data_IF_452022695555
#
_entry.id   IF_452022695555
#
_cell.length_a   1.000
_cell.length_b   1.000
_cell.length_c   1.000
_cell.angle_alpha   90.00
_cell.angle_beta   90.00
_cell.angle_gamma   90.00
#
_symmetry.space_group_name_H-M   'P 1'
#
loop_
_entity.id
_entity.type
_entity.pdbx_description
1 polymer ?
#
# COMPACT_ATOMS: atom_id res chain seq x y z
N UNK A 1 63.41 26.85 -2.66
CA UNK A 1 62.86 27.09 -2.26
C UNK A 1 61.53 27.11 -3.06
N UNK A 2 60.36 26.99 -2.34
CA UNK A 2 58.90 27.24 -2.21
C UNK A 2 58.00 26.62 -3.69
N UNK A 3 57.31 25.77 -3.69
CA UNK A 3 56.37 25.43 -2.79
C UNK A 3 54.94 24.52 -3.64
N UNK A 4 55.06 23.28 -3.14
CA UNK A 4 53.52 22.72 -4.06
C UNK A 4 52.19 23.06 -3.94
N UNK A 5 52.04 22.88 -4.67
CA UNK A 5 49.73 23.22 -4.58
C UNK A 5 49.30 22.33 -5.68
N UNK A 6 49.27 21.15 -5.24
CA UNK A 6 48.37 19.91 -5.37
C UNK A 6 47.27 20.36 -4.74
N UNK A 7 46.42 20.02 -6.36
CA UNK A 7 44.92 20.91 -6.10
C UNK A 7 44.51 19.19 -5.93
N UNK A 8 43.55 18.88 -4.33
CA UNK A 8 43.30 17.90 -4.19
C UNK A 8 42.01 18.09 -4.51
N UNK A 9 42.02 16.99 -5.28
CA UNK A 9 39.75 17.02 -5.83
C UNK A 9 39.59 15.90 -4.82
N UNK A 10 38.52 16.63 -3.51
CA UNK A 10 37.80 16.43 -2.54
C UNK A 10 36.35 15.99 -3.71
N UNK A 11 36.28 13.98 -3.39
CA UNK A 11 35.17 14.10 -4.00
C UNK A 11 34.57 13.99 -2.76
N UNK A 12 33.21 14.60 -2.83
CA UNK A 12 32.36 14.66 -1.67
C UNK A 12 31.66 13.97 -2.59
N UNK A 13 31.51 12.63 -1.76
CA UNK A 13 30.29 11.62 -1.61
C UNK A 13 29.14 12.39 -1.41
N UNK A 14 28.55 12.78 -1.74
CA UNK A 14 27.16 12.95 -1.75
C UNK A 14 26.05 11.81 -0.79
N UNK A 15 26.73 11.29 0.20
CA UNK A 15 25.45 10.24 0.48
C UNK A 15 24.06 11.39 0.24
N UNK A 16 23.37 11.06 -0.69
CA UNK A 16 21.80 11.82 -0.80
C UNK A 16 21.10 10.59 0.46
N UNK A 17 21.62 11.00 2.09
CA UNK A 17 20.67 10.83 2.97
C UNK A 17 19.06 11.31 2.40
N UNK A 18 18.29 10.40 1.90
CA UNK A 18 16.82 10.97 2.03
C UNK A 18 16.40 11.72 3.24
N UNK A 19 16.22 12.58 3.70
CA UNK A 19 15.88 13.61 4.63
C UNK A 19 14.90 13.09 4.50
N UNK A 20 14.74 12.21 6.36
CA UNK A 20 13.25 12.20 6.51
C UNK A 20 12.02 13.47 6.42
N UNK A 21 11.18 13.02 6.21
CA UNK A 21 10.14 13.79 5.71
C UNK A 21 9.41 14.95 6.68
N UNK A 22 10.18 16.04 6.68
CA UNK A 22 9.61 17.26 7.02
C UNK A 22 8.57 17.16 8.45
N UNK A 23 9.02 17.36 9.28
CA UNK A 23 8.21 17.10 10.67
C UNK A 23 6.59 18.11 10.18
N UNK A 24 5.85 17.60 10.26
CA UNK A 24 4.36 17.99 10.15
C UNK A 24 4.43 18.48 11.34
N UNK A 25 3.70 19.80 11.36
CA UNK A 25 3.19 20.81 12.45
C UNK A 25 2.67 20.63 14.02
N UNK A 26 2.93 20.58 15.20
CA UNK A 26 2.03 20.12 16.40
C UNK A 26 0.91 20.15 16.18
N UNK A 27 0.10 18.67 16.30
CA UNK A 27 -1.16 17.88 16.45
C UNK A 27 -1.77 18.97 16.91
N UNK A 28 -3.38 18.92 15.69
CA UNK A 28 -4.91 19.56 16.25
C UNK A 28 -5.52 18.04 17.08
N UNK A 29 -5.71 17.97 18.17
CA UNK A 29 -5.95 17.36 18.77
C UNK A 29 -7.25 16.42 18.07
N UNK A 30 -7.95 17.01 16.99
CA UNK A 30 -8.82 16.29 16.11
C UNK A 30 -7.63 15.46 14.78
N UNK A 31 -6.52 16.00 14.69
CA UNK A 31 -5.50 15.43 14.02
C UNK A 31 -4.81 14.37 14.81
N UNK A 32 -4.99 13.98 15.81
CA UNK A 32 -4.96 12.72 16.79
C UNK A 32 -5.76 11.68 16.66
N UNK A 33 -7.01 12.44 16.79
CA UNK A 33 -8.47 11.22 16.26
C UNK A 33 -8.42 10.81 14.80
N UNK A 34 -8.71 12.24 13.85
CA UNK A 34 -7.99 11.46 12.29
C UNK A 34 -6.92 11.02 12.53
N UNK A 35 -5.92 10.44 12.71
CA UNK A 35 -4.76 9.65 12.36
C UNK A 35 -4.83 8.09 13.06
N UNK A 36 -6.24 7.82 13.69
CA UNK A 36 -6.36 6.53 13.87
C UNK A 36 -7.34 5.93 12.39
N UNK A 37 -7.65 6.71 11.77
CA UNK A 37 -8.62 6.20 10.54
C UNK A 37 -7.92 6.23 9.64
N UNK A 38 -6.69 6.95 9.86
CA UNK A 38 -5.35 6.79 7.93
C UNK A 38 -5.28 5.54 8.50
N UNK A 39 -4.84 4.50 7.19
CA UNK A 39 -3.84 3.43 7.09
C UNK A 39 -2.58 3.75 8.33
N UNK A 40 -2.12 2.40 9.25
CA UNK A 40 -1.34 2.61 10.12
C UNK A 40 0.05 2.57 9.61
N UNK A 41 1.04 3.23 9.99
CA UNK A 41 2.71 2.99 9.47
C UNK A 41 3.15 1.83 10.10
N UNK A 42 2.11 0.97 10.07
CA UNK A 42 2.68 -0.17 11.06
C UNK A 42 3.61 -1.67 9.99
N UNK A 43 3.34 -1.40 8.66
CA UNK A 43 3.30 -2.75 7.63
C UNK A 43 4.00 -1.34 6.39
N UNK A 44 4.66 -1.80 5.57
CA UNK A 44 5.23 -0.34 4.41
C UNK A 44 5.54 -1.68 3.05
N UNK A 45 5.63 -1.46 2.68
CA UNK A 45 5.34 -2.12 0.96
C UNK A 45 7.32 -2.28 1.18
N UNK A 46 7.78 -3.38 0.28
CA UNK A 46 8.79 -3.99 0.56
C UNK A 46 9.28 -4.71 1.65
N UNK A 47 8.79 -4.65 2.81
CA UNK A 47 9.46 -5.24 4.01
C UNK A 47 9.00 -6.78 3.66
N UNK A 48 10.63 -7.59 3.84
CA UNK A 48 10.36 -8.71 4.25
C UNK A 48 9.04 -9.78 4.89
N UNK A 49 8.88 -10.59 4.52
CA UNK A 49 8.26 -11.58 5.75
C UNK A 49 8.94 -11.56 7.09
N UNK A 50 10.17 -11.45 7.27
CA UNK A 50 10.86 -11.67 8.95
C UNK A 50 10.48 -10.16 9.54
N UNK A 51 10.39 -9.06 8.66
CA UNK A 51 10.33 -7.85 9.45
C UNK A 51 8.43 -7.71 9.41
N UNK A 52 7.73 -8.68 8.95
CA UNK A 52 6.54 -8.36 9.13
C UNK A 52 6.06 -8.97 10.56
N UNK A 53 6.91 -10.26 10.61
CA UNK A 53 6.42 -11.09 11.81
C UNK A 53 7.24 -10.73 12.82
N UNK A 54 8.48 -9.55 12.92
CA UNK A 54 8.55 -9.20 14.05
C UNK A 54 7.81 -7.92 14.60
N UNK A 55 7.09 -7.51 14.12
CA UNK A 55 6.22 -6.28 13.64
C UNK A 55 5.31 -7.23 14.66
N UNK A 56 4.71 -7.92 14.18
CA UNK A 56 3.03 -8.74 14.81
C UNK A 56 3.32 -8.84 15.49
N UNK A 57 4.62 -10.02 16.32
CA UNK A 57 5.01 -10.63 17.50
C UNK A 57 5.28 -9.60 18.41
N UNK A 58 5.74 -8.23 18.48
CA UNK A 58 5.77 -7.28 19.14
C UNK A 58 4.53 -6.42 19.70
N UNK A 59 4.05 -5.91 18.54
CA UNK A 59 2.39 -5.48 18.34
C UNK A 59 0.81 -5.80 18.32
N UNK A 60 1.44 -6.56 17.81
CA UNK A 60 -0.03 -7.61 17.16
C UNK A 60 -0.23 -9.32 17.93
N UNK A 61 0.39 -9.73 19.28
CA UNK A 61 0.73 -10.78 19.46
C UNK A 61 -0.66 -11.59 19.77
N UNK A 62 -1.39 -10.60 20.30
CA UNK A 62 -2.97 -10.83 21.39
C UNK A 62 -4.05 -10.82 19.93
N UNK A 63 -3.55 -10.84 18.19
CA UNK A 63 -4.73 -10.64 17.59
C UNK A 63 -4.69 -12.27 16.82
N UNK A 64 -5.84 -12.55 16.06
CA UNK A 64 -6.02 -13.82 15.13
C UNK A 64 -4.92 -13.21 14.02
N UNK A 65 -3.74 -14.11 14.29
CA UNK A 65 -3.10 -14.13 12.58
C UNK A 65 -4.07 -15.81 11.97
N UNK A 66 -3.67 -15.66 10.43
CA UNK A 66 -3.87 -16.45 9.99
C UNK A 66 -3.06 -16.11 8.57
N UNK A 67 -2.46 -17.36 8.04
CA UNK A 67 -1.57 -17.08 7.17
C UNK A 67 -2.28 -17.90 5.88
N UNK A 68 -2.20 -17.21 4.03
CA UNK A 68 -2.52 -18.12 3.52
C UNK A 68 -1.42 -18.22 2.68
N UNK A 69 -1.41 -19.54 2.20
CA UNK A 69 0.07 -20.20 1.35
C UNK A 69 -0.26 -20.29 -0.13
N UNK A 70 0.38 -20.26 -0.97
CA UNK A 70 -0.01 -20.84 -2.69
C UNK A 70 1.59 -21.30 -3.09
N UNK A 71 1.26 -22.29 -4.08
CA UNK A 71 2.49 -23.84 -4.47
C UNK A 71 2.95 -22.58 -5.45
N UNK A 72 4.14 -22.49 -5.55
CA UNK A 72 5.08 -22.29 -6.49
C UNK A 72 5.18 -22.97 -7.62
N UNK A 73 4.55 -23.44 -8.87
CA UNK A 73 5.21 -23.71 -9.80
C UNK A 73 6.76 -24.57 -10.43
N UNK A 74 7.35 -25.04 -9.63
CA UNK A 74 8.58 -24.96 -9.78
C UNK A 74 9.18 -26.32 -11.02
N UNK A 75 8.89 -25.87 -12.09
CA UNK A 75 8.97 -26.78 -13.23
C UNK A 75 7.78 -28.10 -13.24
N UNK A 76 8.18 -28.81 -14.38
CA UNK A 76 6.93 -30.21 -14.04
C UNK A 76 7.32 -31.54 -12.89
N UNK A 77 8.35 -31.22 -12.54
CA UNK A 77 8.95 -32.24 -11.84
C UNK A 77 9.64 -32.03 -10.23
N UNK A 78 9.35 -30.63 -9.71
CA UNK A 78 10.04 -30.13 -8.26
C UNK A 78 8.68 -30.31 -7.68
N UNK A 79 8.98 -30.79 -6.48
CA UNK A 79 8.21 -30.51 -5.12
C UNK A 79 7.34 -29.48 -5.45
N UNK A 80 6.09 -28.99 -5.06
CA UNK A 80 5.60 -27.82 -4.89
C UNK A 80 5.76 -27.80 -3.85
N UNK A 81 6.99 -26.17 -3.71
CA UNK A 81 7.17 -25.32 -3.19
C UNK A 81 6.00 -24.58 -2.46
N UNK A 82 5.52 -24.37 -1.17
CA UNK A 82 4.50 -23.19 -1.07
C UNK A 82 5.14 -21.84 0.05
N UNK A 83 4.77 -21.15 -0.10
CA UNK A 83 5.16 -19.68 -0.21
C UNK A 83 3.64 -18.82 0.56
N UNK A 84 3.97 -17.89 1.88
CA UNK A 84 3.16 -17.52 2.55
C UNK A 84 2.71 -16.42 1.51
N UNK A 85 1.49 -16.49 1.15
CA UNK A 85 1.08 -15.12 -0.04
C UNK A 85 0.34 -14.32 0.80
N UNK A 86 -0.33 -14.25 1.50
CA UNK A 86 -0.82 -13.19 2.48
C UNK A 86 -0.71 -13.77 3.81
N UNK A 87 -0.74 -12.89 5.21
CA UNK A 87 -0.74 -13.07 6.40
C UNK A 87 -2.34 -12.44 6.49
N UNK A 88 -3.03 -12.24 7.59
CA UNK A 88 -4.46 -11.68 7.58
C UNK A 88 -4.48 -11.12 9.17
N UNK A 89 -4.43 -10.15 9.71
CA UNK A 89 -4.07 -10.16 11.03
C UNK A 89 -5.72 -9.40 11.61
N UNK A 90 -6.72 -10.23 12.48
CA UNK A 90 -7.95 -9.59 13.13
C UNK A 90 -8.01 -9.29 14.76
N UNK A 91 -8.22 -8.27 14.89
CA UNK A 91 -8.32 -7.76 16.79
C UNK A 91 -9.09 -8.54 17.63
N UNK A 92 -8.74 -9.18 18.17
CA UNK A 92 -9.61 -9.95 19.31
C UNK A 92 -10.33 -9.27 20.59
N UNK A 93 -11.63 -8.61 20.50
CA UNK A 93 -12.00 -7.79 21.81
C UNK A 93 -12.70 -6.74 21.62
N UNK A 94 -13.27 -6.45 22.72
CA UNK A 94 -14.00 -4.94 22.99
C UNK A 94 -13.65 -3.82 22.95
N UNK A 95 -12.35 -3.41 21.86
CA UNK A 95 -12.25 -2.40 21.38
C UNK A 95 -13.24 -1.49 20.85
N UNK A 96 -13.42 0.36 20.97
CA UNK A 96 -14.67 0.33 20.02
C UNK A 96 -14.35 0.67 18.34
N UNK A 97 -13.15 0.11 18.32
CA UNK A 97 -12.47 -0.58 16.46
C UNK A 97 -12.46 -1.79 16.63
N UNK A 98 -12.76 -2.29 15.15
CA UNK A 98 -12.38 -3.60 15.06
C UNK A 98 -11.58 -3.32 13.58
N UNK A 99 -10.59 -3.94 14.00
CA UNK A 99 -9.73 -3.62 12.98
C UNK A 99 -8.47 -5.10 12.18
N UNK A 100 -8.84 -5.12 10.95
CA UNK A 100 -8.48 -6.19 10.23
C UNK A 100 -6.99 -5.74 9.37
N UNK A 101 -6.18 -6.11 9.33
CA UNK A 101 -5.09 -5.92 8.13
C UNK A 101 -4.72 -7.09 7.39
N UNK A 102 -4.77 -7.18 6.02
CA UNK A 102 -4.10 -8.14 5.05
C UNK A 102 -3.22 -7.71 4.49
N UNK A 103 -2.12 -7.95 4.62
CA UNK A 103 -0.76 -8.04 4.39
C UNK A 103 -0.15 -9.23 2.69
N UNK A 104 -0.27 -9.04 1.91
CA UNK A 104 0.23 -9.65 0.41
C UNK A 104 1.65 -9.69 0.07
N UNK A 105 2.32 -10.77 -0.20
CA UNK A 105 3.72 -10.76 -0.29
C UNK A 105 3.83 -11.34 -1.98
N UNK A 106 4.73 -10.92 -2.51
CA UNK A 106 5.84 -11.35 -3.69
C UNK A 106 6.13 -12.97 -3.24
N UNK A 107 6.03 -13.19 -4.53
CA UNK A 107 6.58 -15.03 -4.85
C UNK A 107 8.13 -14.78 -4.34
N UNK A 108 8.57 -16.35 -3.60
CA UNK A 108 9.91 -15.92 -3.70
C UNK A 108 10.65 -15.75 -5.05
N UNK A 109 9.94 -16.29 -6.26
CA UNK A 109 10.93 -15.56 -7.45
C UNK A 109 10.80 -14.55 -7.61
N UNK A 110 10.52 -13.47 -6.97
CA UNK A 110 10.25 -12.01 -7.30
C UNK A 110 10.58 -11.15 -5.93
N UNK A 111 11.36 -11.98 -4.89
CA UNK A 111 12.12 -11.36 -3.48
C UNK A 111 10.99 -11.97 -2.12
N UNK A 112 9.73 -11.97 -2.25
CA UNK A 112 9.21 -12.65 -1.30
C UNK A 112 8.40 -11.44 -0.29
N UNK A 113 8.56 -10.04 -0.55
CA UNK A 113 8.49 -9.06 -0.44
C UNK A 113 6.76 -8.65 -0.41
N UNK A 114 6.20 -7.68 0.88
CA UNK A 114 5.34 -6.83 0.80
C UNK A 114 4.58 -5.66 -0.20
N UNK A 115 3.93 -6.51 -1.09
CA UNK A 115 3.46 -5.63 -2.34
C UNK A 115 1.67 -4.75 -2.21
N UNK A 116 1.35 -5.52 -1.32
CA UNK A 116 -0.05 -5.14 -1.13
C UNK A 116 -0.35 -4.62 0.65
N UNK A 117 -0.59 -3.95 1.13
CA UNK A 117 -1.59 -3.68 2.51
C UNK A 117 -2.81 -3.54 2.26
N UNK A 118 -3.94 -3.89 3.03
CA UNK A 118 -5.11 -3.26 3.26
C UNK A 118 -5.41 -3.30 4.75
N UNK A 119 -5.68 -2.36 5.29
CA UNK A 119 -6.63 -2.61 6.51
C UNK A 119 -8.17 -2.00 6.49
N UNK A 120 -8.77 -2.39 6.88
CA UNK A 120 -10.08 -2.04 7.23
C UNK A 120 -10.60 -1.75 9.04
N UNK A 121 -11.31 -1.03 9.05
CA UNK A 121 -11.90 -0.70 10.10
C UNK A 121 -13.22 -0.18 10.94
N UNK A 122 -13.76 -1.01 11.20
CA UNK A 122 -15.10 -0.80 11.50
C UNK A 122 -15.42 -0.29 12.99
N UNK A 123 -16.28 0.64 13.00
CA UNK A 123 -16.57 1.15 14.24
C UNK A 123 -17.53 0.81 15.18
N UNK A 124 -17.38 1.24 16.34
CA UNK A 124 -18.58 0.95 17.63
C UNK A 124 -20.09 1.34 16.75
N UNK A 125 -21.33 1.32 17.47
CA UNK A 125 -22.16 2.18 17.37
C UNK A 125 -22.38 3.85 18.48
N UNK A 126 -21.31 3.86 18.71
CA UNK A 126 -21.37 4.90 19.42
C UNK A 126 -20.71 5.90 18.81
N UNK A 127 -21.44 7.14 19.26
CA UNK A 127 -21.12 8.22 18.43
C UNK A 127 -19.87 8.54 18.60
N UNK A 128 -19.55 9.33 19.44
CA UNK A 128 -18.15 9.45 20.40
C UNK A 128 -16.86 8.63 19.82
N UNK A 129 -17.07 7.75 19.07
CA UNK A 129 -15.91 6.73 18.60
C UNK A 129 -15.96 7.24 16.98
N UNK A 130 -16.47 7.85 16.32
CA UNK A 130 -16.90 8.22 15.27
C UNK A 130 -16.42 9.23 14.36
N UNK A 131 -15.67 9.22 13.29
CA UNK A 131 -15.08 10.78 12.57
C UNK A 131 -16.08 11.21 11.61
N UNK A 132 -16.59 12.16 11.07
CA UNK A 132 -17.73 13.17 10.72
C UNK A 132 -16.65 12.65 9.24
N UNK A 133 -17.68 12.08 7.95
CA UNK A 133 -16.73 12.16 6.58
C UNK A 133 -16.43 13.25 5.92
N UNK A 134 -16.51 14.25 6.53
CA UNK A 134 -15.42 15.48 5.85
C UNK A 134 -14.48 15.94 6.49
N UNK A 135 -14.46 15.26 7.92
CA UNK A 135 -13.11 15.22 8.31
C UNK A 135 -11.97 14.23 8.27
N UNK A 136 -12.73 13.43 7.77
CA UNK A 136 -11.76 12.17 7.20
C UNK A 136 -11.06 13.00 5.44
N UNK A 137 -12.21 13.37 4.90
CA UNK A 137 -11.90 13.86 3.87
C UNK A 137 -10.74 14.52 3.82
N UNK A 138 -10.31 15.86 5.04
CA UNK A 138 -9.68 16.81 5.42
C UNK A 138 -8.57 15.99 5.82
N UNK A 139 -8.65 15.06 6.46
CA UNK A 139 -7.31 13.98 7.02
C UNK A 139 -6.57 12.96 5.48
N UNK A 140 -7.13 12.43 5.00
CA UNK A 140 -6.81 11.83 3.62
C UNK A 140 -5.84 12.97 2.93
N UNK A 141 -6.75 13.91 2.51
CA UNK A 141 -5.95 15.05 1.98
C UNK A 141 -4.76 15.91 2.25
N UNK A 142 -4.51 15.95 3.71
CA UNK A 142 -4.07 16.61 4.36
C UNK A 142 -2.10 15.13 4.41
N UNK A 143 -3.10 14.26 4.51
CA UNK A 143 -1.85 12.97 4.24
C UNK A 143 -1.58 12.34 2.76
N UNK A 144 -2.02 12.80 1.87
CA UNK A 144 -1.36 12.35 1.07
C UNK A 144 -1.85 13.02 -0.89
N UNK A 145 -2.13 14.16 -0.11
CA UNK A 145 -2.16 15.39 -1.14
C UNK A 145 -3.10 15.45 -1.96
N UNK A 146 -3.95 16.61 -3.19
CA UNK A 146 -5.29 15.83 -3.94
C UNK A 146 -5.59 14.25 -4.45
N UNK A 147 -6.51 13.90 -4.04
CA UNK A 147 -6.83 12.95 -5.22
C UNK A 147 -6.94 12.94 -6.19
N UNK A 148 -6.20 11.88 -7.24
CA UNK A 148 -6.32 11.61 -8.56
C UNK A 148 -8.36 11.70 -8.83
N UNK A 149 -8.73 11.11 -7.74
CA UNK A 149 -10.42 10.41 -7.99
C UNK A 149 -11.12 10.31 -6.68
N UNK A 150 -12.08 11.45 -6.25
CA UNK A 150 -12.77 11.48 -5.33
C UNK A 150 -14.33 10.87 -5.64
N UNK A 151 -15.21 9.48 -5.15
CA UNK A 151 -16.32 9.69 -5.53
C UNK A 151 -17.29 9.44 -4.25
N UNK A 152 -18.66 9.88 -4.22
CA UNK A 152 -19.79 9.76 -3.33
C UNK A 152 -19.99 10.78 -2.33
N UNK A 153 -20.87 10.58 -1.71
CA UNK A 153 -21.83 9.10 -1.42
C UNK A 153 -21.99 9.07 -2.13
N UNK A 154 -22.28 7.27 -2.64
CA UNK A 154 -22.85 6.68 -3.83
C UNK A 154 -24.22 6.43 -2.81
N UNK A 155 -25.43 4.86 -3.62
CA UNK A 155 -26.37 4.57 -3.31
C UNK A 155 -26.20 3.31 -1.65
N UNK A 156 -24.81 2.86 -1.82
CA UNK A 156 -24.19 2.52 -0.87
C UNK A 156 -23.42 3.17 0.14
N UNK A 157 -23.99 4.18 0.08
CA UNK A 157 -23.03 5.50 1.23
C UNK A 157 -21.56 5.32 1.30
N UNK A 158 -21.13 5.08 0.04
CA UNK A 158 -19.95 4.84 0.33
C UNK A 158 -19.30 6.53 -0.39
N UNK A 159 -17.72 6.65 0.45
CA UNK A 159 -17.18 7.83 -0.41
C UNK A 159 -15.61 7.24 -0.41
N UNK A 160 -14.90 7.30 -1.72
CA UNK A 160 -13.76 6.63 -2.24
C UNK A 160 -12.71 8.13 -2.45
N UNK A 161 -11.43 7.88 -2.29
CA UNK A 161 -10.49 8.92 -2.48
C UNK A 161 -9.39 7.60 -3.48
N UNK A 162 -9.30 8.00 -4.61
CA UNK A 162 -8.01 6.92 -5.15
C UNK A 162 -6.55 8.19 -5.42
N UNK A 163 -5.74 7.56 -5.31
CA UNK A 163 -3.88 8.05 -5.24
C UNK A 163 -3.07 6.91 -5.92
N UNK A 164 -2.28 8.01 -6.81
CA UNK A 164 -1.17 7.54 -7.48
C UNK A 164 0.12 7.75 -7.64
N UNK A 165 1.01 6.99 -7.20
CA UNK A 165 2.32 8.07 -6.60
C UNK A 165 3.46 6.99 -7.58
N UNK A 166 4.48 7.67 -8.24
CA UNK A 166 5.41 7.35 -8.46
C UNK A 166 6.50 6.59 -7.86
N UNK A 167 7.50 6.10 -8.26
CA UNK A 167 8.76 5.71 -7.37
C UNK A 167 9.64 6.67 -6.48
N UNK A 168 9.51 7.57 -5.97
CA UNK A 168 9.62 8.72 -5.63
C UNK A 168 8.52 9.40 -4.18
N UNK A 169 7.25 8.42 -4.74
CA UNK A 169 6.81 8.52 -4.08
C UNK A 169 5.74 10.22 -3.93
N UNK A 170 5.73 10.96 -5.61
CA UNK A 170 5.06 11.59 -5.54
C UNK A 170 4.14 11.72 -6.03
N UNK A 171 3.06 12.28 -5.59
CA UNK A 171 1.59 12.15 -6.18
C UNK A 171 1.59 11.98 -7.66
N UNK A 172 0.93 11.31 -8.52
CA UNK A 172 0.89 11.94 -9.77
C UNK A 172 -0.84 12.07 -10.33
N UNK A 173 -0.67 13.51 -10.22
CA UNK A 173 -1.58 14.67 -10.35
C UNK A 173 -1.53 14.98 -11.92
N UNK A 174 -2.08 13.84 -12.55
CA UNK A 174 -2.10 15.02 -14.26
C UNK A 174 -3.49 14.09 -14.64
N UNK A 175 -4.33 15.00 -15.30
CA UNK A 175 -5.86 15.05 -15.59
C UNK A 175 -6.16 13.76 -17.22
N UNK A 176 -5.65 12.87 -16.58
CA UNK A 176 -5.68 11.94 -17.74
C UNK A 176 -5.90 10.63 -17.30
N UNK A 177 -6.86 9.74 -17.93
CA UNK A 177 -7.61 8.30 -17.50
C UNK A 177 -6.02 7.66 -17.52
N UNK A 178 -5.46 7.42 -17.15
CA UNK A 178 -3.90 6.58 -17.88
C UNK A 178 -3.32 5.53 -16.63
N UNK A 179 -3.33 5.72 -15.43
CA UNK A 179 -3.26 5.48 -14.03
C UNK A 179 -4.48 4.63 -14.14
N UNK A 180 -5.54 5.01 -14.16
CA UNK A 180 -7.28 4.11 -14.08
C UNK A 180 -6.78 3.11 -15.19
N UNK A 181 -6.46 3.44 -16.05
CA UNK A 181 -6.54 2.21 -17.23
C UNK A 181 -5.27 0.99 -16.95
N UNK A 182 -4.51 1.62 -16.25
CA UNK A 182 -3.22 0.31 -15.98
C UNK A 182 -3.80 -0.74 -15.06
N UNK A 183 -5.00 -0.44 -14.60
CA UNK A 183 -6.02 -0.85 -13.56
C UNK A 183 -6.93 -2.02 -14.10
N UNK A 184 -7.36 -1.69 -15.30
CA UNK A 184 -8.56 -2.52 -15.63
C UNK A 184 -6.99 -3.43 -17.02
N UNK A 185 -6.07 -3.38 -17.36
CA UNK A 185 -5.00 -4.34 -17.41
C UNK A 185 -4.59 -5.10 -16.66
N UNK A 186 -4.22 -4.80 -15.19
CA UNK A 186 -3.75 -5.82 -14.04
C UNK A 186 -4.78 -6.67 -13.77
N UNK A 187 -6.50 -6.31 -13.42
CA UNK A 187 -7.26 -7.05 -13.30
C UNK A 187 -7.59 -8.24 -14.43
N UNK A 188 -7.25 -7.83 -15.79
CA UNK A 188 -7.48 -9.02 -16.89
C UNK A 188 -6.31 -9.73 -16.82
N UNK A 189 -5.02 -9.45 -16.69
CA UNK A 189 -3.57 -9.91 -16.41
C UNK A 189 -3.81 -11.34 -15.31
N UNK A 190 -4.65 -10.92 -14.22
CA UNK A 190 -4.49 -11.44 -12.95
C UNK A 190 -5.48 -12.84 -13.48
N UNK A 191 -6.81 -12.46 -14.64
CA UNK A 191 -7.99 -13.55 -14.88
C UNK A 191 -7.39 -14.46 -16.35
N UNK A 192 -6.78 -13.95 -16.98
CA UNK A 192 -6.73 -14.73 -18.52
C UNK A 192 -5.65 -14.49 -18.93
N UNK A 193 -4.64 -13.81 -18.71
CA UNK A 193 -3.60 -13.28 -20.08
C UNK A 193 -1.85 -12.84 -19.36
N UNK A 194 -0.89 -13.76 -19.51
CA UNK A 194 0.39 -13.82 -19.54
C UNK A 194 0.71 -12.68 -20.99
N UNK A 195 -0.05 -12.70 -21.69
CA UNK A 195 0.00 -11.45 -22.99
C UNK A 195 -0.16 -10.70 -22.68
N UNK A 196 0.61 -9.54 -22.80
CA UNK A 196 0.66 -8.02 -22.30
C UNK A 196 1.08 -7.35 -20.96
N UNK A 197 2.00 -8.64 -19.99
CA UNK A 197 2.60 -8.50 -19.18
C UNK A 197 3.98 -7.18 -19.30
N UNK A 198 4.75 -7.32 -20.11
CA UNK A 198 5.80 -6.51 -20.07
C UNK A 198 5.30 -5.38 -20.74
N UNK A 199 4.38 -4.86 -21.32
CA UNK A 199 3.13 -3.79 -21.74
C UNK A 199 3.01 -3.17 -20.29
N UNK A 200 2.57 -3.31 -20.08
CA UNK A 200 1.84 -3.25 -18.31
C UNK A 200 3.26 -2.35 -17.49
N UNK A 201 4.26 -3.37 -17.55
CA UNK A 201 5.64 -2.91 -16.98
C UNK A 201 5.78 -1.61 -17.65
N UNK A 202 5.98 -1.52 -18.78
CA UNK A 202 6.79 -0.19 -19.43
C UNK A 202 5.71 0.80 -19.37
N UNK A 203 4.34 0.51 -19.49
CA UNK A 203 3.24 1.70 -19.31
C UNK A 203 3.46 2.35 -17.81
N UNK A 204 3.08 1.41 -16.76
CA UNK A 204 3.29 1.82 -15.32
C UNK A 204 5.17 2.88 -14.87
N UNK A 205 6.13 2.22 -15.56
CA UNK A 205 7.45 2.90 -15.53
C UNK A 205 7.09 3.84 -16.35
N UNK A 206 6.80 4.14 -17.43
CA UNK A 206 6.40 5.30 -18.45
C UNK A 206 5.50 6.46 -17.57
N UNK A 207 4.26 5.80 -17.02
CA UNK A 207 3.69 7.04 -16.52
C UNK A 207 3.69 7.34 -15.09
N UNK A 208 4.63 6.69 -14.56
CA UNK A 208 5.16 6.52 -13.07
C UNK A 208 3.88 6.38 -11.86
N UNK A 209 3.30 5.52 -12.59
CA UNK A 209 1.42 4.85 -11.83
C UNK A 209 2.46 3.75 -10.88
N UNK A 210 3.53 3.80 -10.32
CA UNK A 210 4.12 2.69 -9.09
C UNK A 210 3.49 2.12 -7.85
N UNK A 211 2.64 3.21 -7.39
CA UNK A 211 2.30 2.92 -5.98
C UNK A 211 0.58 3.47 -6.60
N UNK A 212 -0.62 2.48 -5.74
CA UNK A 212 -2.06 2.88 -5.78
C UNK A 212 -2.34 2.77 -4.14
N UNK A 213 -2.48 4.02 -3.47
CA UNK A 213 -3.31 3.99 -2.68
C UNK A 213 -4.86 4.09 -3.03
N UNK A 214 -5.82 3.59 -2.38
CA UNK A 214 -7.43 3.76 -2.04
C UNK A 214 -8.16 4.11 -0.37
N UNK A 215 -8.77 4.90 -0.38
CA UNK A 215 -9.30 5.04 0.77
C UNK A 215 -10.71 5.31 0.68
N UNK A 216 -11.39 4.53 1.28
CA UNK A 216 -12.64 4.07 1.02
C UNK A 216 -13.73 4.69 2.43
N UNK A 217 -14.67 4.58 3.13
CA UNK A 217 -15.68 4.94 3.67
C UNK A 217 -17.17 4.62 3.43
N UNK A 218 -17.20 4.09 4.71
CA UNK A 218 -19.15 3.69 4.65
C UNK A 218 -19.77 5.18 5.37
N UNK A 219 -20.68 5.94 5.16
CA UNK A 219 -21.29 6.82 5.97
C UNK A 219 -22.50 6.51 6.54
N UNK A 220 -22.82 6.40 7.87
CA UNK A 220 -23.95 6.12 8.20
C UNK A 220 -25.10 6.80 8.49
N UNK A 221 -26.28 6.96 9.14
CA UNK A 221 -26.88 7.88 9.31
C UNK A 221 -25.87 8.53 10.43
N UNK A 222 -26.78 10.34 10.27
CA UNK A 222 -25.82 11.75 10.56
C UNK A 222 -24.57 12.07 10.07
N UNK A 223 -24.36 11.33 8.59
CA UNK A 223 -22.60 11.83 8.13
C UNK A 223 -21.95 11.10 9.04
N UNK A 224 -22.09 10.22 10.01
CA UNK A 224 -20.69 9.78 10.93
C UNK A 224 -20.26 8.76 10.22
N UNK A 225 -18.82 8.43 10.18
CA UNK A 225 -18.21 7.30 9.49
C UNK A 225 -18.27 5.55 10.31
N UNK A 226 -19.17 4.78 9.22
CA UNK A 226 -19.28 3.50 10.33
C UNK A 226 -17.92 2.70 9.96
N UNK A 227 -17.40 2.80 8.66
CA UNK A 227 -16.64 1.81 8.25
C UNK A 227 -15.27 2.56 7.78
N UNK A 228 -14.08 2.22 8.02
CA UNK A 228 -13.26 2.71 6.69
C UNK A 228 -12.13 1.42 5.94
N UNK A 229 -11.55 2.01 4.87
CA UNK A 229 -10.65 0.91 4.72
C UNK A 229 -9.89 1.60 3.97
N UNK A 230 -8.97 1.62 3.64
CA UNK A 230 -7.63 1.64 3.12
C UNK A 230 -6.73 0.59 2.04
N UNK A 231 -6.15 0.62 1.02
CA UNK A 231 -5.15 -0.12 0.31
C UNK A 231 -4.04 0.64 -0.18
N UNK A 232 -2.94 0.20 0.13
CA UNK A 232 -2.02 0.92 -0.72
C UNK A 232 -0.88 -0.78 -1.08
N UNK A 233 -0.64 -0.04 -2.56
CA UNK A 233 -0.40 -1.48 -3.62
C UNK A 233 0.80 -0.73 -4.61
N UNK A 234 2.21 -1.48 -4.36
CA UNK A 234 2.90 -1.49 -5.24
C UNK A 234 2.30 -2.70 -6.45
N UNK A 235 1.99 -1.44 -7.81
CA UNK A 235 1.49 -1.65 -9.00
C UNK A 235 2.81 -2.73 -9.62
N UNK A 236 4.25 -1.91 -9.61
CA UNK A 236 4.83 -2.57 -10.38
C UNK A 236 5.30 -3.64 -9.94
N UNK A 237 5.71 -4.12 -8.88
CA UNK A 237 6.04 -5.17 -7.97
C UNK A 237 5.31 -6.60 -7.93
N UNK A 238 4.01 -6.14 -8.19
CA UNK A 238 2.79 -7.25 -8.57
C UNK A 238 2.74 -7.77 -9.56
N UNK A 239 3.02 -6.76 -10.72
CA UNK A 239 3.38 -7.19 -11.97
C UNK A 239 4.13 -7.95 -12.59
N UNK A 240 4.98 -7.71 -12.14
CA UNK A 240 6.62 -8.26 -12.17
C UNK A 240 6.57 -9.67 -11.38
N UNK A 241 5.99 -9.69 -10.48
CA UNK A 241 5.87 -10.92 -9.48
C UNK A 241 4.57 -12.10 -10.76
N UNK A 242 3.88 -11.52 -11.07
CA UNK A 242 3.12 -12.35 -12.29
C UNK A 242 4.09 -12.95 -13.33
N UNK A 243 4.95 -11.82 -13.85
CA UNK A 243 5.60 -11.96 -14.77
C UNK A 243 6.69 -13.48 -14.74
N UNK A 244 7.10 -12.88 -13.58
CA UNK A 244 8.36 -14.20 -13.08
C UNK A 244 7.56 -15.61 -12.98
N UNK A 245 6.05 -15.64 -12.14
CA UNK A 245 5.63 -16.74 -11.92
C UNK A 245 5.18 -17.66 -13.36
N UNK A 246 4.59 -16.71 -14.28
CA UNK A 246 4.37 -16.88 -15.68
C UNK A 246 5.74 -17.63 -16.28
N UNK A 247 6.58 -16.72 -16.84
CA UNK A 247 7.94 -16.97 -17.63
C UNK A 247 8.43 -18.92 -17.37
N UNK A 248 7.87 -19.65 -15.66
CA UNK A 248 8.33 -20.84 -15.19
C UNK A 248 7.04 -21.68 -15.50
N UNK A 249 6.41 -21.40 -15.50
CA UNK A 249 5.40 -22.01 -15.95
C UNK A 249 5.56 -22.57 -17.93
N UNK A 250 6.18 -22.04 -18.64
CA UNK A 250 5.84 -22.07 -19.83
C UNK A 250 7.53 -22.67 -20.31
N UNK A 251 8.01 -23.31 -19.25
CA UNK A 251 9.50 -23.80 -19.59
C UNK A 251 9.25 -25.04 -19.01
#
# INVERSE_FOLDING_TARGET
MKTLATCFFFLFATLAHAGSPSKVSLADPNDAVAQRFLPGHDFEIGMTRSEVEAIISRKYAHWQKTENREGIKAKQDAASETFTESITLESRGQSPLADVYRIDFTSPLSGGVVYSIIRDVKFSHLPKDRLASDEWKKAIARSWGKPYAAVGPDRDNLVQAIFFFNDAGIATARDKAFCTTIFGKMDAISRNAIEDVEEVIAEIEREGCHFFTEARAIVGESGLLVRTGSRRTDMLSYVRDLAARASRADR
#
